data_IF_903936271433
#
_entry.id   IF_903936271433
#
_cell.length_a   1.000
_cell.length_b   1.000
_cell.length_c   1.000
_cell.angle_alpha   90.00
_cell.angle_beta   90.00
_cell.angle_gamma   90.00
#
_symmetry.space_group_name_H-M   'P 1'
#
loop_
_entity.id
_entity.type
_entity.pdbx_description
1 polymer ?
#
# COMPACT_ATOMS: atom_id res chain seq x y z
N UNK A 1 24.72 19.90 -3.54
CA UNK A 1 23.96 20.36 -2.52
C UNK A 1 22.33 20.16 -2.07
N UNK A 2 21.73 19.24 -2.62
CA UNK A 2 20.19 18.77 -2.85
C UNK A 2 20.36 17.50 -1.80
N UNK A 3 20.66 16.83 -2.04
CA UNK A 3 20.58 15.38 -1.38
C UNK A 3 20.21 15.83 0.11
N UNK A 4 20.32 16.62 0.93
CA UNK A 4 19.90 16.96 2.41
C UNK A 4 18.43 17.53 2.39
N UNK A 5 18.07 17.93 1.59
CA UNK A 5 16.41 18.48 1.41
C UNK A 5 15.79 17.40 0.77
N UNK A 6 16.22 16.65 -0.09
CA UNK A 6 15.69 15.16 -0.51
C UNK A 6 14.68 14.50 0.65
N UNK A 7 15.91 14.20 1.65
CA UNK A 7 15.71 13.40 2.61
C UNK A 7 15.18 13.84 4.02
N UNK A 8 15.30 15.10 4.10
CA UNK A 8 14.52 16.05 5.18
C UNK A 8 12.93 15.73 4.77
N UNK A 9 12.70 16.39 3.58
CA UNK A 9 11.03 16.66 3.04
C UNK A 9 10.63 15.19 3.35
N UNK A 10 11.06 14.26 2.75
CA UNK A 10 10.75 12.67 2.93
C UNK A 10 10.70 11.95 4.33
N UNK A 11 11.46 12.56 5.10
CA UNK A 11 11.38 12.10 6.54
C UNK A 11 10.52 12.83 7.17
N UNK A 12 9.86 14.58 6.84
CA UNK A 12 8.26 15.14 7.17
C UNK A 12 7.20 14.40 6.73
N UNK A 13 7.20 14.23 5.24
CA UNK A 13 5.96 13.51 4.95
C UNK A 13 5.66 12.28 4.93
N UNK A 14 6.71 11.63 5.30
CA UNK A 14 6.38 9.78 5.96
C UNK A 14 6.52 10.08 7.09
N UNK A 15 7.17 10.74 8.17
CA UNK A 15 6.16 11.79 9.26
C UNK A 15 4.62 11.47 9.44
N UNK A 16 4.12 12.32 8.40
CA UNK A 16 3.44 12.89 8.83
C UNK A 16 2.39 11.97 8.26
N UNK A 17 2.23 11.73 6.81
CA UNK A 17 1.15 10.10 6.73
C UNK A 17 1.34 8.83 7.55
N UNK A 18 1.94 8.98 8.85
CA UNK A 18 2.43 8.05 9.34
C UNK A 18 1.69 8.16 10.83
N UNK A 19 1.55 9.69 10.48
CA UNK A 19 1.44 10.21 12.29
C UNK A 19 -0.38 10.11 12.01
N UNK A 20 -1.02 9.87 10.91
CA UNK A 20 -2.30 10.36 11.18
C UNK A 20 -2.85 8.68 10.88
N UNK A 21 -2.23 7.60 11.19
CA UNK A 21 -2.50 6.22 11.60
C UNK A 21 -2.81 5.82 12.49
N UNK A 22 -2.10 6.83 13.68
CA UNK A 22 -2.25 6.32 15.08
C UNK A 22 -3.94 6.13 16.02
N UNK A 23 -4.63 6.83 15.16
CA UNK A 23 -6.30 6.90 16.03
C UNK A 23 -7.45 5.86 15.59
N UNK A 24 -7.13 5.18 15.38
CA UNK A 24 -8.06 3.81 14.81
C UNK A 24 -7.79 2.27 15.40
N UNK A 25 -6.78 2.17 16.39
CA UNK A 25 -7.19 0.41 16.80
C UNK A 25 -6.81 0.61 18.00
N UNK A 26 -8.31 0.80 18.59
CA UNK A 26 -8.55 0.41 19.66
C UNK A 26 -9.08 -0.89 19.83
N UNK A 27 -8.27 -1.38 19.96
CA UNK A 27 -8.93 -3.41 20.29
C UNK A 27 -8.37 -3.23 22.19
N UNK A 28 -9.20 -3.09 22.75
CA UNK A 28 -9.55 -4.01 24.39
C UNK A 28 -9.49 -5.19 24.21
N UNK A 29 -8.65 -5.97 24.57
CA UNK A 29 -8.69 -7.51 25.45
C UNK A 29 -7.83 -7.54 26.91
N UNK A 30 -8.23 -7.22 27.76
CA UNK A 30 -7.77 -8.07 28.89
C UNK A 30 -7.70 -9.14 29.08
N UNK A 31 -6.28 -9.76 29.03
CA UNK A 31 -6.39 -10.97 29.78
C UNK A 31 -5.05 -11.39 30.50
N UNK A 32 -4.20 -10.82 31.55
CA UNK A 32 -2.87 -10.68 32.10
C UNK A 32 -2.37 -11.91 31.72
N UNK A 33 -1.00 -11.92 31.66
CA UNK A 33 0.24 -12.54 31.42
C UNK A 33 1.64 -11.79 31.58
N UNK A 34 2.17 -12.19 32.30
CA UNK A 34 3.49 -10.75 32.25
C UNK A 34 4.56 -11.58 31.19
N UNK A 35 4.70 -11.08 29.74
CA UNK A 35 6.13 -11.01 29.24
C UNK A 35 6.40 -9.75 28.96
N UNK A 36 7.95 -9.24 29.31
CA UNK A 36 8.44 -8.58 29.58
C UNK A 36 8.11 -7.37 28.09
N UNK A 37 8.25 -6.01 28.63
CA UNK A 37 8.03 -4.65 27.62
C UNK A 37 9.41 -4.41 27.53
N UNK A 38 10.02 -4.80 26.51
CA UNK A 38 11.17 -3.86 25.74
C UNK A 38 10.82 -3.37 24.42
N UNK A 39 11.26 -2.01 24.17
CA UNK A 39 11.26 -1.53 22.91
C UNK A 39 9.74 0.01 22.72
N UNK A 40 9.73 0.23 23.27
CA UNK A 40 9.09 1.50 22.30
C UNK A 40 8.93 1.70 20.71
N UNK A 41 7.70 1.20 19.72
CA UNK A 41 7.55 0.83 18.44
C UNK A 41 7.46 2.41 18.38
N UNK A 42 7.86 3.17 17.89
CA UNK A 42 7.90 4.16 17.13
C UNK A 42 8.88 4.50 15.28
N UNK A 43 8.68 4.92 14.24
CA UNK A 43 9.63 4.94 13.50
C UNK A 43 9.59 3.68 12.35
N UNK A 44 9.09 3.68 11.13
CA UNK A 44 9.33 2.62 10.18
C UNK A 44 8.99 0.89 10.77
N UNK A 45 7.61 0.78 10.12
CA UNK A 45 7.14 -0.51 10.00
C UNK A 45 7.71 -1.69 9.45
N UNK A 46 8.69 -1.39 9.06
CA UNK A 46 9.62 -2.28 8.23
C UNK A 46 11.12 -1.37 7.68
N UNK A 47 11.98 -1.94 7.43
CA UNK A 47 13.02 -1.74 7.85
C UNK A 47 14.08 -1.16 6.45
N UNK A 48 13.02 -1.21 4.85
CA UNK A 48 12.93 -0.84 4.27
C UNK A 48 13.88 0.79 3.74
N UNK A 49 14.48 1.06 3.37
CA UNK A 49 14.41 2.28 2.36
C UNK A 49 13.20 3.06 1.55
N UNK A 50 13.36 2.19 0.83
CA UNK A 50 12.33 2.16 -0.94
C UNK A 50 11.23 1.03 -1.07
N UNK A 51 10.40 0.95 -1.35
CA UNK A 51 9.19 0.31 -1.68
C UNK A 51 10.12 -1.30 -2.94
N UNK A 52 10.99 -0.72 -3.50
CA UNK A 52 12.02 -1.41 -4.53
C UNK A 52 12.83 -2.52 -3.66
N UNK A 53 13.06 -1.72 -2.51
CA UNK A 53 13.93 -3.21 -1.86
C UNK A 53 13.03 -3.91 -0.52
N UNK A 54 11.71 -3.82 -0.61
CA UNK A 54 10.44 -4.73 -0.29
C UNK A 54 10.54 -5.94 -1.12
N UNK A 55 10.79 -5.67 -2.51
CA UNK A 55 10.51 -7.09 -3.52
C UNK A 55 10.98 -8.41 -3.28
N UNK A 56 11.78 -8.39 -2.70
CA UNK A 56 11.85 -10.05 -2.41
C UNK A 56 11.60 -10.11 -0.94
N UNK A 57 11.01 -9.43 0.08
CA UNK A 57 10.43 -9.90 0.91
C UNK A 57 8.74 -10.45 0.52
N UNK A 58 8.25 -9.24 -0.16
CA UNK A 58 7.06 -9.89 -0.97
C UNK A 58 6.88 -11.01 -1.70
N UNK A 59 8.13 -11.47 -2.12
CA UNK A 59 8.37 -12.47 -2.90
C UNK A 59 8.35 -13.53 -2.03
N UNK A 60 8.93 -13.83 -0.79
CA UNK A 60 9.27 -14.56 0.24
C UNK A 60 8.18 -14.71 1.19
N UNK A 61 7.46 -13.47 1.72
CA UNK A 61 5.72 -13.85 2.11
C UNK A 61 4.72 -14.18 1.42
N UNK A 62 4.63 -14.46 0.05
CA UNK A 62 4.27 -15.10 -0.83
C UNK A 62 4.67 -16.22 -1.11
N UNK A 63 5.33 -16.69 -1.02
CA UNK A 63 5.69 -18.08 -0.88
C UNK A 63 5.16 -18.79 0.56
N UNK A 64 5.67 -18.15 1.74
CA UNK A 64 5.54 -18.77 2.36
C UNK A 64 3.94 -18.63 3.22
N UNK A 65 3.11 -17.87 1.90
CA UNK A 65 1.50 -18.31 2.38
C UNK A 65 1.17 -17.44 3.58
N UNK A 66 2.35 -16.18 4.08
CA UNK A 66 1.50 -14.93 5.06
C UNK A 66 0.89 -13.92 4.53
N UNK A 67 -0.63 -14.34 4.12
CA UNK A 67 -0.72 -13.61 3.94
C UNK A 67 -1.32 -11.96 4.46
N UNK A 68 -1.56 -12.19 5.69
CA UNK A 68 -1.49 -10.95 6.72
C UNK A 68 -0.58 -9.92 6.54
N UNK A 69 0.54 -10.48 6.75
CA UNK A 69 1.67 -9.51 6.68
C UNK A 69 2.90 -9.36 4.89
N UNK A 70 1.81 -10.07 4.31
CA UNK A 70 1.77 -9.77 2.86
C UNK A 70 1.34 -8.34 2.42
N UNK A 71 0.23 -8.19 2.63
CA UNK A 71 -1.39 -7.43 2.85
C UNK A 71 -0.41 -5.98 3.37
N UNK A 72 -0.35 -6.54 4.69
CA UNK A 72 0.56 -4.96 5.14
C UNK A 72 1.36 -4.07 4.31
N UNK A 73 2.35 -5.14 3.69
CA UNK A 73 3.70 -4.73 3.20
C UNK A 73 3.63 -4.25 1.73
N UNK A 74 2.53 -4.96 0.91
CA UNK A 74 1.82 -4.42 0.02
C UNK A 74 1.20 -3.27 -0.14
N UNK A 75 0.50 -2.57 1.41
CA UNK A 75 0.16 -1.66 1.52
C UNK A 75 1.19 -0.22 1.70
N UNK A 76 1.90 -0.62 2.68
CA UNK A 76 3.19 0.38 2.79
C UNK A 76 4.04 0.55 1.40
N UNK A 77 4.00 -0.49 0.46
CA UNK A 77 5.06 -0.16 -0.58
C UNK A 77 3.71 0.80 -1.66
N UNK A 78 2.22 0.53 -1.60
CA UNK A 78 1.83 1.82 -1.94
C UNK A 78 1.50 2.88 -1.46
N UNK A 79 1.49 3.34 -0.53
CA UNK A 79 1.26 4.34 0.28
C UNK A 79 2.95 4.90 0.54
N UNK A 80 4.08 4.59 0.06
CA UNK A 80 4.98 5.18 0.19
C UNK A 80 5.24 5.48 -1.64
N UNK A 81 4.88 4.82 -2.35
CA UNK A 81 4.97 5.14 -4.10
C UNK A 81 4.20 6.31 -3.71
N UNK A 82 2.75 6.53 -3.58
CA UNK A 82 1.79 7.79 -4.09
C UNK A 82 2.78 9.00 -2.99
N UNK A 83 3.33 8.58 -2.02
CA UNK A 83 3.96 9.97 -1.26
C UNK A 83 5.30 10.14 -2.06
N UNK A 84 5.56 9.59 -2.73
CA UNK A 84 6.66 10.18 -3.41
C UNK A 84 6.51 10.73 -4.55
N UNK A 85 5.17 10.63 -5.34
CA UNK A 85 4.42 11.19 -6.54
C UNK A 85 3.88 12.54 -6.37
N UNK A 86 3.65 12.93 -4.88
CA UNK A 86 3.27 14.29 -4.44
C UNK A 86 4.03 14.87 -4.20
N UNK A 87 5.52 14.80 -3.83
CA UNK A 87 6.76 15.67 -3.59
C UNK A 87 7.83 16.12 -4.45
N UNK A 88 7.44 15.68 -6.12
CA UNK A 88 7.92 15.94 -6.98
C UNK A 88 7.12 16.88 -8.00
N UNK A 89 7.88 17.95 -8.05
CA UNK A 89 7.34 19.47 -7.94
C UNK A 89 7.27 19.39 -9.79
N UNK A 90 7.85 18.22 -10.11
CA UNK A 90 7.77 17.85 -11.72
C UNK A 90 6.54 16.86 -11.91
N UNK A 91 5.75 17.10 -12.31
CA UNK A 91 4.44 15.84 -12.13
C UNK A 91 4.84 15.30 -13.72
N UNK A 92 5.21 15.54 -14.22
CA UNK A 92 5.84 15.33 -16.50
C UNK A 92 6.81 14.27 -16.22
N UNK A 93 7.39 14.03 -15.04
CA UNK A 93 8.04 13.25 -15.21
C UNK A 93 8.36 11.85 -14.49
N UNK A 94 7.56 12.08 -13.24
CA UNK A 94 7.15 11.01 -12.84
C UNK A 94 5.46 10.84 -13.08
N UNK A 95 5.08 9.67 -13.26
CA UNK A 95 3.39 9.64 -13.41
C UNK A 95 3.41 8.13 -13.31
N UNK A 96 4.30 7.26 -13.21
CA UNK A 96 3.79 6.10 -12.87
C UNK A 96 3.77 5.18 -12.01
N UNK A 97 3.12 4.96 -11.16
CA UNK A 97 2.39 4.05 -10.03
C UNK A 97 3.16 2.40 -9.88
N UNK A 98 3.64 2.07 -9.66
CA UNK A 98 3.92 0.47 -9.34
C UNK A 98 2.94 -0.35 -9.23
N UNK A 99 2.16 -0.60 -10.80
CA UNK A 99 0.93 -1.44 -10.59
C UNK A 99 1.18 -2.38 -10.13
N UNK A 100 2.34 -2.99 -9.63
CA UNK A 100 2.67 -4.49 -9.91
C UNK A 100 2.48 -5.04 -7.89
N UNK A 101 2.37 -3.96 -7.55
CA UNK A 101 1.76 -3.93 -5.93
C UNK A 101 0.26 -3.58 -5.81
N UNK A 102 -0.40 -2.97 -6.39
CA UNK A 102 -2.20 -2.93 -6.45
C UNK A 102 -2.22 -4.05 -6.93
N UNK A 103 -1.71 -4.92 -8.41
CA UNK A 103 -2.18 -6.25 -8.66
C UNK A 103 -2.18 -7.14 -7.78
N UNK A 104 -0.88 -7.57 -7.07
CA UNK A 104 -0.72 -8.41 -6.25
C UNK A 104 -1.92 -8.34 -5.20
N UNK A 105 -1.90 -6.75 -4.48
CA UNK A 105 -3.03 -7.00 -3.41
C UNK A 105 -4.22 -7.26 -3.44
N UNK A 106 -4.95 -6.26 -4.90
CA UNK A 106 -6.12 -7.05 -5.39
C UNK A 106 -6.08 -8.59 -5.68
N UNK A 107 -5.15 -9.07 -6.36
CA UNK A 107 -5.52 -10.87 -5.96
C UNK A 107 -5.26 -11.42 -4.80
N UNK A 108 -4.29 -10.65 -3.89
CA UNK A 108 -4.77 -11.02 -2.08
C UNK A 108 -6.60 -10.94 -1.82
N UNK A 109 -6.43 -10.07 -2.38
CA UNK A 109 -8.65 -9.61 -1.90
C UNK A 109 -9.36 -10.63 -2.42
N UNK A 110 -8.90 -10.76 -3.90
CA UNK A 110 -9.78 -12.20 -4.11
C UNK A 110 -9.75 -13.52 -4.10
N UNK A 111 -8.53 -13.74 -4.23
CA UNK A 111 -8.35 -15.02 -3.32
C UNK A 111 -8.92 -15.16 -1.77
N UNK A 112 -9.04 -13.91 -1.18
CA UNK A 112 -9.99 -13.96 0.29
C UNK A 112 -11.34 -13.81 0.08
N UNK A 113 -12.15 -13.72 -1.27
CA UNK A 113 -13.42 -13.44 -1.38
C UNK A 113 -13.90 -11.92 -0.77
N UNK A 114 -12.78 -10.77 -0.88
CA UNK A 114 -12.78 -9.64 -0.43
C UNK A 114 -13.16 -9.11 -1.34
N UNK A 115 -14.02 -8.95 -2.36
CA UNK A 115 -14.34 -8.20 -3.64
C UNK A 115 -14.27 -7.11 -3.91
N UNK A 116 -15.36 -6.44 -2.63
CA UNK A 116 -14.97 -4.99 -2.65
C UNK A 116 -13.64 -4.61 -2.35
N UNK A 117 -12.97 -5.21 -1.46
CA UNK A 117 -11.35 -4.95 -1.10
C UNK A 117 -10.55 -4.37 -2.67
N UNK A 118 -11.48 -5.76 -3.58
CA UNK A 118 -10.29 -5.94 -4.74
C UNK A 118 -10.68 -4.54 -5.32
N UNK A 119 -12.19 -4.71 -5.57
CA UNK A 119 -12.30 -3.05 -6.21
C UNK A 119 -11.67 -2.05 -6.31
N UNK A 120 -12.17 -1.33 -4.73
CA UNK A 120 -11.06 -0.41 -3.55
C UNK A 120 -9.52 0.04 -4.02
N UNK A 121 -8.96 -1.02 -4.25
CA UNK A 121 -7.26 -0.72 -3.98
C UNK A 121 -7.02 -0.65 -6.34
N UNK A 122 -8.14 -1.27 -7.36
CA UNK A 122 -7.86 -1.18 -8.33
C UNK A 122 -8.16 0.14 -8.96
N UNK A 123 -9.52 0.80 -8.06
CA UNK A 123 -9.94 1.94 -8.36
C UNK A 123 -8.93 3.63 -7.83
N UNK A 124 -8.60 2.81 -6.11
CA UNK A 124 -7.10 3.94 -6.23
C UNK A 124 -6.10 4.26 -7.08
N UNK A 125 -5.79 3.06 -7.91
CA UNK A 125 -4.34 3.19 -8.98
C UNK A 125 -5.27 4.21 -10.00
N UNK A 126 -6.18 3.70 -10.54
CA UNK A 126 -6.96 4.42 -11.91
C UNK A 126 -7.02 5.90 -11.84
N UNK A 127 -7.62 6.05 -10.23
CA UNK A 127 -8.00 7.09 -9.99
C UNK A 127 -6.31 8.21 -9.53
N UNK A 128 -5.73 7.57 -8.94
CA UNK A 128 -4.43 8.21 -8.84
C UNK A 128 -3.48 8.44 -10.49
N UNK A 129 -3.06 7.42 -11.26
CA UNK A 129 -2.64 7.81 -12.33
C UNK A 129 -3.27 8.78 -13.21
N UNK A 130 -4.95 9.01 -13.21
CA UNK A 130 -5.68 9.71 -13.90
C UNK A 130 -5.59 10.90 -13.16
N UNK A 131 -5.72 11.30 -12.03
CA UNK A 131 -5.07 12.40 -11.65
C UNK A 131 -3.77 13.21 -11.66
N UNK A 132 -2.13 12.01 -11.85
CA UNK A 132 -1.08 12.59 -11.93
C UNK A 132 -0.85 12.77 -13.72
N UNK A 133 -2.28 12.62 -14.55
CA UNK A 133 -2.09 12.31 -16.01
C UNK A 133 -1.49 11.17 -16.86
N UNK A 134 -1.53 10.33 -15.89
CA UNK A 134 -0.23 9.31 -16.03
C UNK A 134 -1.21 8.04 -16.96
N UNK A 135 -0.58 7.33 -17.70
CA UNK A 135 -0.84 6.44 -18.74
C UNK A 135 -1.92 5.55 -17.39
N UNK A 136 -3.08 4.54 -17.36
CA UNK A 136 -3.79 3.30 -16.31
C UNK A 136 -2.77 2.53 -17.68
N UNK A 137 -2.69 1.92 -16.87
CA UNK A 137 -1.87 -0.11 -17.37
C UNK A 137 -2.99 -0.47 -18.26
N UNK A 138 -3.24 -1.12 -19.09
CA UNK A 138 -4.28 -2.12 -20.07
C UNK A 138 -4.61 -3.13 -18.80
N UNK A 139 -3.42 -3.68 -18.41
CA UNK A 139 -3.82 -5.00 -17.59
C UNK A 139 -4.68 -4.74 -16.13
N UNK A 140 -4.46 -3.41 -15.57
CA UNK A 140 -4.91 -3.06 -14.61
C UNK A 140 -6.03 -2.43 -14.62
N UNK A 141 -6.53 -1.92 -15.95
CA UNK A 141 -8.01 -1.24 -16.05
C UNK A 141 -9.08 -2.73 -16.20
N UNK A 142 -8.23 -3.75 -17.16
CA UNK A 142 -9.20 -4.93 -17.51
C UNK A 142 -9.06 -5.72 -15.90
N UNK A 143 -8.42 -5.93 -14.93
CA UNK A 143 -8.51 -6.13 -13.40
C UNK A 143 -9.78 -5.94 -13.09
N UNK A 144 -9.67 -3.93 -13.16
CA UNK A 144 -10.64 -3.47 -12.72
C UNK A 144 -11.86 -3.48 -13.05
N UNK A 145 -12.39 -3.76 -14.41
CA UNK A 145 -13.97 -3.82 -15.07
C UNK A 145 -14.23 -5.63 -14.39
N UNK A 146 -13.24 -6.65 -13.98
CA UNK A 146 -13.38 -7.66 -13.98
C UNK A 146 -14.14 -8.05 -12.24
N UNK A 147 -13.41 -6.89 -11.89
CA UNK A 147 -13.45 -7.22 -10.31
C UNK A 147 -14.99 -6.40 -9.88
N UNK A 148 -15.53 -5.19 -10.21
CA UNK A 148 -16.53 -4.61 -11.01
C UNK A 148 -17.57 -5.41 -10.82
N UNK A 149 -17.27 -6.22 -12.20
CA UNK A 149 -18.34 -7.57 -12.72
C UNK A 149 -18.98 -8.69 -11.17
N UNK A 150 -17.63 -9.03 -10.44
CA UNK A 150 -17.55 -9.63 -9.40
C UNK A 150 -18.37 -9.54 -8.01
N UNK A 151 -18.23 -8.04 -8.03
CA UNK A 151 -18.89 -7.38 -6.94
C UNK A 151 -20.54 -7.19 -7.13
N UNK A 152 -21.14 -6.67 -8.15
CA UNK A 152 -21.92 -6.81 -9.13
C UNK A 152 -22.68 -8.05 -9.37
N UNK A 153 -21.93 -9.34 -9.71
CA UNK A 153 -22.92 -10.59 -9.15
C UNK A 153 -22.61 -11.06 -8.17
N UNK A 154 -21.93 -10.49 -7.50
CA UNK A 154 -21.65 -11.50 -5.31
C UNK A 154 -23.06 -10.46 -4.78
N UNK A 155 -23.88 -8.77 -4.96
CA UNK A 155 -24.37 -8.75 -4.79
C UNK A 155 -26.01 -9.07 -5.11
N UNK A 156 -26.07 -9.95 -6.32
CA UNK A 156 -26.89 -9.97 -6.38
C UNK A 156 -27.71 -11.73 -6.20
N UNK A 157 -27.22 -12.57 -5.98
CA UNK A 157 -27.17 -13.43 -4.87
C UNK A 157 -27.80 -13.14 -3.34
#
# INVERSE_FOLDING_TARGET
>A
MVKRFFEHAFEVLVALVFRERRSDRGVETDHGTAVESTGLATDDEYEFGHYVEARPEVEQLRSDGRHDELEDLLRWCIELAEAEQLVVEDLANFGDLPAVFYTDLARLYRDANRYEDEVAVLERYVSTQERLGAPVESEVEAQYHRAQKRVAEWIRQ
#
